data_IF_536570942110
#
_entry.id   IF_536570942110
#
_cell.length_a   1.000
_cell.length_b   1.000
_cell.length_c   1.000
_cell.angle_alpha   90.00
_cell.angle_beta   90.00
_cell.angle_gamma   90.00
#
_symmetry.space_group_name_H-M   'P 1'
#
loop_
_entity.id
_entity.type
_entity.pdbx_description
1 polymer ?
#
# COMPACT_ATOMS: atom_id res chain seq x y z
N UNK A 1 -5.96 10.67 -5.95
CA UNK A 1 -6.28 11.42 -7.04
C UNK A 1 -7.46 11.18 -7.60
N UNK A 2 -7.74 11.86 -9.06
CA UNK A 2 -9.14 11.33 -9.22
C UNK A 2 -8.67 10.51 -10.61
N UNK A 3 -8.97 9.31 -11.08
CA UNK A 3 -8.78 8.75 -12.11
C UNK A 3 -10.64 8.37 -13.23
N UNK A 4 -10.19 9.08 -14.15
CA UNK A 4 -11.66 8.85 -15.40
C UNK A 4 -11.18 7.82 -15.53
N UNK A 5 -12.27 7.09 -16.42
CA UNK A 5 -12.36 5.73 -17.42
C UNK A 5 -12.18 6.13 -18.39
N UNK A 6 -11.98 7.29 -19.10
CA UNK A 6 -11.61 7.93 -20.27
C UNK A 6 -9.97 7.71 -20.40
N UNK A 7 -8.83 8.00 -19.23
CA UNK A 7 -7.52 7.95 -18.95
C UNK A 7 -7.26 6.84 -19.06
N UNK A 8 -7.98 5.57 -18.92
CA UNK A 8 -7.81 4.24 -18.77
C UNK A 8 -8.09 3.17 -19.95
N UNK A 9 -9.04 4.37 -21.42
CA UNK A 9 -8.71 3.08 -22.67
C UNK A 9 -7.28 3.51 -23.11
N UNK A 10 -7.18 2.33 -23.71
CA UNK A 10 -5.94 1.84 -24.53
C UNK A 10 -4.96 1.45 -23.67
N UNK A 11 -5.08 1.10 -22.51
CA UNK A 11 -3.64 0.71 -21.50
C UNK A 11 -4.61 -0.84 -21.37
N UNK A 12 -3.77 -1.28 -20.68
CA UNK A 12 -4.02 -2.62 -20.14
C UNK A 12 -3.54 -2.36 -18.85
N UNK A 13 -5.12 -2.14 -18.33
CA UNK A 13 -5.43 -1.78 -16.68
C UNK A 13 -5.92 -3.08 -15.96
N UNK A 14 -5.00 -3.14 -14.63
CA UNK A 14 -5.56 -3.83 -13.41
C UNK A 14 -5.80 -3.26 -12.61
N UNK A 15 -7.31 -3.47 -11.33
CA UNK A 15 -7.29 -2.17 -10.58
C UNK A 15 -7.20 -3.19 -8.99
N UNK A 16 -6.43 -2.02 -8.62
CA UNK A 16 -6.21 -2.99 -6.73
C UNK A 16 -7.24 -2.46 -6.01
N UNK A 17 -7.63 -3.01 -4.94
CA UNK A 17 -7.67 -2.86 -3.68
C UNK A 17 -7.88 -3.76 -2.71
N UNK A 18 -6.90 -2.88 -1.46
CA UNK A 18 -6.51 -3.85 -0.44
C UNK A 18 -7.61 -3.93 0.74
N UNK A 19 -8.26 -3.72 0.88
CA UNK A 19 -9.62 -4.06 1.65
C UNK A 19 -11.10 -3.32 1.44
N UNK A 20 -11.99 -3.63 1.93
CA UNK A 20 -13.11 -3.06 2.12
C UNK A 20 -13.67 -1.95 2.79
N UNK A 21 -12.89 -1.48 3.33
CA UNK A 21 -13.34 0.26 3.91
C UNK A 21 -13.24 1.20 2.80
N UNK A 22 -14.16 2.52 3.55
CA UNK A 22 -14.63 3.76 2.28
C UNK A 22 -13.50 4.31 2.20
N UNK A 23 -12.15 4.20 2.74
CA UNK A 23 -11.14 5.20 2.13
C UNK A 23 -10.04 4.10 0.98
N UNK A 24 -10.48 3.06 1.35
CA UNK A 24 -9.24 1.81 0.07
C UNK A 24 -10.48 1.53 -1.04
N UNK A 25 -11.66 1.49 -0.45
CA UNK A 25 -12.50 0.30 -1.49
C UNK A 25 -13.79 1.13 -1.95
N UNK A 26 -13.94 1.72 -2.72
CA UNK A 26 -15.86 2.36 -3.17
C UNK A 26 -15.98 1.62 -4.33
N UNK A 27 -17.39 1.06 -3.92
CA UNK A 27 -18.08 -0.06 -5.11
C UNK A 27 -18.77 0.64 -6.37
N UNK A 28 -18.53 1.76 -6.54
CA UNK A 28 -18.47 2.20 -8.09
C UNK A 28 -17.45 2.25 -8.77
N UNK A 29 -16.18 1.55 -8.24
CA UNK A 29 -15.23 1.51 -9.38
C UNK A 29 -15.76 0.12 -9.96
N UNK A 30 -16.38 -0.90 -9.64
CA UNK A 30 -16.95 -1.94 -10.49
C UNK A 30 -17.81 -1.35 -11.57
N UNK A 31 -18.42 -0.14 -11.50
CA UNK A 31 -19.12 0.16 -12.42
C UNK A 31 -18.28 0.28 -13.83
N UNK A 32 -16.84 0.06 -13.81
CA UNK A 32 -15.48 0.42 -14.71
C UNK A 32 -15.55 0.03 -15.68
N UNK A 33 -16.13 -1.14 -15.34
CA UNK A 33 -15.88 -1.99 -16.16
C UNK A 33 -17.13 -2.54 -17.86
N UNK A 34 -18.20 -1.80 -17.01
CA UNK A 34 -19.02 -0.86 -18.02
C UNK A 34 -18.47 0.07 -19.47
N UNK A 35 -17.30 0.65 -19.07
CA UNK A 35 -16.56 1.62 -19.87
C UNK A 35 -15.61 0.66 -20.53
N UNK A 36 -14.87 0.35 -20.32
CA UNK A 36 -13.50 -0.45 -20.16
C UNK A 36 -13.64 -2.13 -19.90
N UNK A 37 -14.32 -3.12 -20.78
CA UNK A 37 -15.08 -4.41 -20.76
C UNK A 37 -13.45 -5.13 -20.56
N UNK A 38 -12.11 -4.69 -20.33
CA UNK A 38 -10.93 -5.58 -20.65
C UNK A 38 -10.01 -5.27 -19.43
N UNK A 39 -10.75 -4.18 -18.76
CA UNK A 39 -10.54 -3.92 -17.21
C UNK A 39 -10.61 -5.26 -15.90
N UNK A 40 -9.75 -5.15 -15.44
CA UNK A 40 -9.15 -6.55 -14.45
C UNK A 40 -9.14 -6.07 -12.88
N UNK A 41 -9.27 -6.92 -12.30
CA UNK A 41 -9.93 -6.14 -10.90
C UNK A 41 -8.51 -7.73 -10.28
N UNK A 42 -7.88 -6.86 -8.80
CA UNK A 42 -7.28 -7.75 -7.78
C UNK A 42 -7.73 -7.31 -6.66
N UNK A 43 -8.88 -7.68 -6.03
CA UNK A 43 -9.61 -7.74 -4.97
C UNK A 43 -9.32 -8.25 -3.66
N UNK A 44 -9.13 -7.76 -2.50
CA UNK A 44 -9.14 -8.65 -1.24
C UNK A 44 -10.20 -9.40 -1.09
N UNK A 45 -10.01 -10.18 -0.15
CA UNK A 45 -10.90 -11.21 -0.23
C UNK A 45 -12.42 -11.02 0.71
N UNK A 46 -11.86 -10.02 1.26
CA UNK A 46 -12.87 -9.68 2.31
C UNK A 46 -14.49 -8.43 1.14
N UNK A 47 -13.81 -7.84 0.13
CA UNK A 47 -14.38 -7.17 -1.08
C UNK A 47 -15.39 -8.00 -1.39
N UNK A 48 -16.58 -7.43 -1.71
CA UNK A 48 -17.63 -8.29 -2.20
C UNK A 48 -17.32 -7.51 -3.86
N UNK A 49 -17.43 -8.37 -4.99
CA UNK A 49 -17.26 -8.26 -6.54
C UNK A 49 -18.55 -8.17 -7.07
N UNK A 50 -19.85 -8.47 -6.32
CA UNK A 50 -21.25 -8.07 -6.96
C UNK A 50 -21.46 -8.90 -7.95
N UNK A 51 -20.69 -9.70 -8.35
CA UNK A 51 -20.87 -10.07 -9.91
C UNK A 51 -19.78 -9.66 -11.05
N UNK A 52 -19.06 -8.97 -11.00
CA UNK A 52 -18.24 -8.08 -11.71
C UNK A 52 -17.28 -9.36 -12.35
N UNK A 53 -17.31 -9.23 -14.11
CA UNK A 53 -15.95 -10.04 -14.55
C UNK A 53 -14.96 -9.67 -13.97
N UNK A 54 -13.74 -10.64 -14.44
CA UNK A 54 -12.02 -10.22 -14.16
C UNK A 54 -11.66 -9.89 -12.56
N UNK A 55 -12.24 -10.37 -12.04
CA UNK A 55 -11.79 -10.67 -11.13
C UNK A 55 -10.69 -11.70 -10.37
N UNK A 56 -9.30 -11.50 -9.41
CA UNK A 56 -9.04 -11.96 -9.19
C UNK A 56 -9.77 -11.89 -7.47
N UNK A 57 -9.95 -12.86 -6.51
CA UNK A 57 -9.92 -12.65 -5.19
C UNK A 57 -8.27 -13.02 -4.75
N UNK A 58 -7.94 -11.93 -3.71
CA UNK A 58 -6.42 -11.84 -3.19
C UNK A 58 -6.96 -12.28 -1.72
N UNK A 59 -6.45 -13.44 -1.33
CA UNK A 59 -5.79 -13.73 0.10
C UNK A 59 -4.80 -13.37 0.86
N UNK A 60 -4.62 -13.96 1.94
CA UNK A 60 -3.33 -13.02 2.70
C UNK A 60 -2.19 -14.26 2.32
N UNK A 61 -0.81 -13.78 2.13
CA UNK A 61 0.13 -14.69 2.05
C UNK A 61 -0.11 -16.04 0.52
N UNK A 62 -0.29 -15.26 -0.16
CA UNK A 62 -0.67 -16.00 -1.80
C UNK A 62 -0.32 -14.89 -3.07
N UNK A 63 -0.08 -16.02 -3.65
CA UNK A 63 0.58 -15.43 -5.46
C UNK A 63 -0.81 -15.83 -6.83
N UNK A 64 -0.80 -14.61 -7.16
CA UNK A 64 -1.19 -14.75 -8.35
C UNK A 64 -0.78 -14.46 -9.82
N UNK A 65 -1.55 -14.68 -10.84
CA UNK A 65 -1.13 -14.10 -11.94
C UNK A 65 -2.71 -13.08 -12.15
N UNK A 66 -2.25 -11.47 -12.39
CA UNK A 66 -3.38 -10.79 -12.65
C UNK A 66 -3.31 -10.60 -14.47
N UNK A 67 -2.67 -11.12 -15.14
CA UNK A 67 -2.97 -10.76 -16.68
C UNK A 67 -1.70 -10.16 -17.07
N UNK A 68 -0.79 -11.13 -16.58
CA UNK A 68 0.65 -10.89 -16.74
C UNK A 68 1.45 -10.16 -15.70
N UNK A 69 0.53 -9.87 -14.54
CA UNK A 69 1.31 -9.11 -13.40
C UNK A 69 1.14 -10.23 -12.48
N UNK A 70 2.36 -10.92 -12.05
CA UNK A 70 2.37 -11.69 -10.79
C UNK A 70 2.15 -10.56 -9.66
N UNK A 71 1.46 -11.42 -8.67
CA UNK A 71 0.53 -10.44 -7.40
C UNK A 71 1.08 -11.53 -6.20
N UNK A 72 1.98 -11.29 -5.70
CA UNK A 72 2.31 -11.32 -4.25
C UNK A 72 1.22 -10.60 -3.03
N UNK A 73 0.79 -11.31 -1.74
CA UNK A 73 0.24 -10.64 -1.10
C UNK A 73 0.84 -11.18 0.14
N UNK A 74 0.80 -9.78 1.11
CA UNK A 74 0.64 -10.19 2.77
C UNK A 74 -0.25 -9.69 3.91
N UNK A 75 -0.52 -10.69 4.51
CA UNK A 75 -1.76 -10.58 6.13
C UNK A 75 -1.10 -8.72 6.23
N UNK A 76 -2.57 -8.02 5.96
CA UNK A 76 -2.50 -6.44 6.91
C UNK A 76 -2.83 -7.15 8.11
N UNK A 77 -2.03 -5.78 8.88
CA UNK A 77 -2.47 -5.80 10.58
C UNK A 77 -3.36 -5.11 10.91
N UNK A 78 -4.51 -4.46 10.20
CA UNK A 78 -5.66 -3.93 10.02
C UNK A 78 -6.74 -4.76 9.27
N UNK A 79 -6.38 -4.16 8.13
CA UNK A 79 -7.57 -5.41 6.92
C UNK A 79 -7.04 -5.71 6.07
N UNK A 80 -7.51 -6.34 5.71
CA UNK A 80 -6.98 -7.15 4.13
C UNK A 80 -5.76 -7.20 3.92
N UNK A 81 -5.22 -6.80 2.91
CA UNK A 81 -3.78 -7.39 2.23
C UNK A 81 -3.26 -6.10 1.78
N UNK A 82 -1.79 -6.41 1.83
CA UNK A 82 -0.48 -5.79 1.30
C UNK A 82 -0.26 -6.52 -0.44
N UNK A 83 -0.11 -5.76 -1.05
CA UNK A 83 0.26 -6.10 -2.58
C UNK A 83 1.92 -5.62 -2.80
N UNK A 84 2.40 -7.01 -3.47
CA UNK A 84 3.91 -7.20 -3.97
C UNK A 84 3.17 -6.89 -5.62
N UNK A 85 3.28 -6.52 -6.68
CA UNK A 85 3.31 -6.01 -8.54
C UNK A 85 4.18 -6.40 -8.61
N UNK A 86 4.56 -7.65 -9.40
CA UNK A 86 6.01 -7.88 -10.31
C UNK A 86 5.24 -7.37 -12.18
N UNK A 87 5.42 -6.87 -12.65
CA UNK A 87 5.44 -6.21 -14.06
C UNK A 87 6.37 -5.19 -15.28
N UNK A 88 6.58 -6.19 -15.79
CA UNK A 88 7.30 -5.26 -17.24
C UNK A 88 9.00 -4.71 -16.64
N UNK A 89 8.77 -6.38 -15.56
CA UNK A 89 10.93 -6.21 -14.97
C UNK A 89 10.56 -4.62 -13.27
N UNK A 90 9.11 -4.38 -13.27
CA UNK A 90 9.36 -3.30 -12.10
C UNK A 90 8.37 -4.47 -11.18
N UNK A 91 8.94 -3.72 -9.55
CA UNK A 91 8.06 -4.89 -8.57
C UNK A 91 7.84 -3.72 -7.66
N UNK A 92 6.90 -3.14 -7.44
CA UNK A 92 5.99 -2.17 -6.55
C UNK A 92 5.43 -3.17 -5.17
N UNK A 93 5.47 -1.93 -4.13
CA UNK A 93 4.84 -2.59 -3.02
C UNK A 93 4.06 -1.67 -2.82
N UNK A 94 2.64 -1.84 -1.89
CA UNK A 94 1.28 -1.43 -1.43
C UNK A 94 1.04 -1.86 -0.39
N UNK A 95 1.46 -1.01 0.95
CA UNK A 95 1.36 -1.92 2.01
C UNK A 95 -0.20 -1.98 2.50
N UNK A 96 -1.05 -0.78 1.66
CA UNK A 96 -2.89 -1.40 2.33
C UNK A 96 -2.33 -0.58 3.73
N UNK A 97 -3.15 -1.16 4.81
CA UNK A 97 -3.15 -0.93 6.16
C UNK A 97 -1.91 -1.80 7.02
N UNK A 98 -1.52 -2.25 5.87
CA UNK A 98 -0.05 -3.73 6.73
C UNK A 98 0.59 -2.40 7.28
N UNK A 99 1.01 -1.98 8.65
CA UNK A 99 1.36 -0.84 9.72
C UNK A 99 2.25 -1.57 10.82
N UNK A 100 2.97 -0.83 11.43
CA UNK A 100 2.99 -1.12 12.54
C UNK A 100 1.88 -0.12 13.58
N UNK A 101 0.77 -0.05 13.76
CA UNK A 101 -0.09 0.59 14.35
C UNK A 101 0.14 0.33 16.27
N UNK A 102 1.21 1.25 16.36
CA UNK A 102 1.24 1.44 17.78
C UNK A 102 0.64 2.86 18.38
N UNK A 103 -0.16 2.30 19.33
CA UNK A 103 -0.82 3.24 19.93
C UNK A 103 -0.78 3.85 21.18
N UNK A 104 -0.87 4.76 21.75
CA UNK A 104 -0.59 5.23 23.10
C UNK A 104 -1.43 5.25 23.38
N UNK A 105 -1.60 4.25 24.56
CA UNK A 105 -2.64 4.33 25.94
C UNK A 105 -3.33 2.99 25.80
N UNK A 106 -3.25 2.28 24.79
CA UNK A 106 -3.70 0.54 24.48
C UNK A 106 -2.69 0.28 25.10
N UNK A 107 -3.15 -1.63 25.06
CA UNK A 107 -2.23 -2.56 26.42
C UNK A 107 -1.09 -2.82 25.64
N UNK A 108 -0.10 -2.90 26.92
CA UNK A 108 1.14 -3.15 26.26
C UNK A 108 0.96 -4.29 25.24
N UNK A 109 0.33 -5.71 25.77
CA UNK A 109 0.19 -7.05 24.87
C UNK A 109 -0.38 -6.66 23.65
N UNK A 110 -1.08 -5.66 23.64
CA UNK A 110 -2.00 -5.68 22.24
C UNK A 110 -1.24 -5.13 21.53
N UNK A 111 -0.15 -3.34 21.91
CA UNK A 111 0.76 -3.24 20.98
C UNK A 111 2.16 -4.19 20.61
N UNK A 112 1.83 -5.03 21.80
CA UNK A 112 3.40 -6.23 21.79
C UNK A 112 2.80 -7.23 20.40
N UNK A 113 1.55 -7.45 20.21
CA UNK A 113 1.05 -8.00 19.42
C UNK A 113 0.99 -7.92 18.02
N UNK A 114 0.51 -6.32 17.99
CA UNK A 114 0.65 -5.93 16.62
C UNK A 114 1.91 -5.75 16.00
N UNK A 115 3.10 -5.51 17.06
CA UNK A 115 3.99 -4.89 16.75
C UNK A 115 4.94 -6.81 15.81
N UNK A 116 4.43 -8.18 16.60
CA UNK A 116 5.02 -9.76 16.46
C UNK A 116 4.03 -9.47 15.08
N UNK A 117 2.85 -9.25 14.58
CA UNK A 117 2.19 -9.08 13.42
C UNK A 117 2.72 -8.25 12.36
N UNK A 118 2.91 -7.36 12.33
CA UNK A 118 3.36 -6.51 11.32
C UNK A 118 4.87 -7.02 11.34
N UNK A 119 5.77 -7.26 11.62
CA UNK A 119 7.42 -7.52 12.30
C UNK A 119 7.23 -9.46 11.14
N UNK A 120 6.88 -9.97 11.56
CA UNK A 120 6.17 -11.33 10.95
C UNK A 120 5.83 -11.37 9.55
N UNK A 121 5.01 -10.17 8.71
CA UNK A 121 4.78 -9.59 7.75
C UNK A 121 5.93 -9.30 6.81
N UNK A 122 6.80 -8.62 7.48
CA UNK A 122 7.54 -7.55 6.87
C UNK A 122 9.06 -8.46 6.39
N UNK A 123 9.16 -9.03 7.52
CA UNK A 123 10.26 -10.26 7.61
C UNK A 123 10.58 -11.20 6.33
N UNK A 124 9.26 -11.18 5.46
CA UNK A 124 8.74 -12.67 4.64
C UNK A 124 9.74 -11.63 3.23
N UNK A 125 9.82 -10.31 3.56
CA UNK A 125 10.57 -9.72 2.35
C UNK A 125 11.65 -9.22 2.66
N UNK A 126 12.62 -9.53 3.59
CA UNK A 126 13.93 -9.34 3.75
C UNK A 126 14.50 -9.36 2.79
N UNK A 127 15.61 -8.71 2.43
CA UNK A 127 16.81 -8.65 1.12
C UNK A 127 16.00 -8.09 -0.17
N UNK A 128 14.38 -8.10 -0.17
CA UNK A 128 14.21 -7.95 -1.16
C UNK A 128 14.64 -5.95 -1.41
N UNK A 129 14.61 -5.91 -2.79
CA UNK A 129 14.65 -4.17 -3.18
C UNK A 129 13.14 -4.12 -4.08
N UNK A 130 12.41 -3.21 -3.83
CA UNK A 130 11.25 -2.45 -4.73
C UNK A 130 11.91 -1.40 -5.24
N UNK A 131 10.88 -1.27 -6.59
CA UNK A 131 11.38 -0.34 -7.21
C UNK A 131 10.37 1.15 -6.69
N UNK A 132 9.18 1.01 -6.60
CA UNK A 132 8.61 1.55 -5.86
C UNK A 132 7.82 0.71 -4.77
N UNK A 133 7.61 1.80 -3.32
CA UNK A 133 6.86 1.48 -2.09
C UNK A 133 6.09 2.56 -1.89
N UNK A 134 4.93 2.02 -1.40
CA UNK A 134 3.74 2.89 -0.94
C UNK A 134 3.40 2.65 0.63
N UNK A 135 3.99 3.14 1.95
CA UNK A 135 4.55 2.69 2.90
C UNK A 135 3.42 3.76 4.23
N UNK A 136 2.50 3.39 5.29
CA UNK A 136 1.62 4.23 6.09
C UNK A 136 2.82 4.88 6.74
N UNK A 137 2.40 6.27 7.27
CA UNK A 137 3.64 7.34 8.10
C UNK A 137 2.24 7.88 8.31
N UNK A 138 1.31 7.38 9.61
CA UNK A 138 0.04 8.45 10.36
C UNK A 138 0.30 9.26 11.14
N UNK A 139 0.58 10.44 11.45
CA UNK A 139 0.56 11.55 12.77
C UNK A 139 -0.08 11.28 13.59
N UNK A 140 -1.43 9.91 13.58
CA UNK A 140 -2.01 9.93 14.56
C UNK A 140 -1.21 9.13 15.88
N UNK A 141 -0.46 8.12 15.30
CA UNK A 141 0.32 7.59 15.91
C UNK A 141 1.82 8.33 16.63
N UNK A 142 1.36 9.29 16.86
CA UNK A 142 2.40 10.53 17.16
C UNK A 142 4.02 10.23 17.74
N UNK A 143 4.79 9.79 18.03
CA UNK A 143 5.85 9.33 18.56
C UNK A 143 6.19 8.27 17.58
N UNK A 144 5.10 7.63 17.54
CA UNK A 144 5.34 5.85 16.52
C UNK A 144 5.34 6.33 15.01
N UNK A 145 5.23 7.53 14.58
CA UNK A 145 4.61 7.46 13.54
C UNK A 145 5.27 6.66 11.92
N UNK A 146 6.63 6.56 12.57
CA UNK A 146 7.61 6.64 11.22
C UNK A 146 7.84 5.00 11.65
N UNK A 147 7.57 4.16 12.65
CA UNK A 147 7.82 2.82 12.91
C UNK A 147 7.66 1.59 11.96
N UNK A 148 6.77 2.04 11.13
CA UNK A 148 6.61 1.11 10.28
C UNK A 148 7.66 1.01 8.82
N UNK A 149 7.47 2.26 8.74
CA UNK A 149 8.24 3.02 7.45
C UNK A 149 10.06 2.10 7.69
N UNK A 150 10.18 2.64 8.42
CA UNK A 150 11.82 2.31 9.49
C UNK A 150 11.85 0.90 9.44
N UNK A 151 10.83 0.18 9.86
CA UNK A 151 11.37 -1.17 9.94
C UNK A 151 11.06 -2.29 9.01
N UNK A 152 10.38 -1.44 7.90
CA UNK A 152 10.80 -1.70 6.48
C UNK A 152 11.66 -1.57 5.62
N UNK A 153 12.51 -0.05 6.10
CA UNK A 153 13.79 0.34 5.52
C UNK A 153 14.86 -0.10 5.50
N UNK A 154 14.65 -0.71 7.06
CA UNK A 154 15.68 -1.59 7.65
C UNK A 154 15.83 -3.45 7.73
N UNK A 155 14.52 -3.83 7.01
CA UNK A 155 14.51 -5.18 6.63
C UNK A 155 14.60 -5.50 5.18
N UNK A 156 14.27 -4.44 4.18
CA UNK A 156 13.92 -4.42 2.73
C UNK A 156 14.24 -2.95 2.30
N UNK A 157 14.38 -2.86 1.35
CA UNK A 157 14.86 -1.63 0.30
C UNK A 157 13.83 -1.22 -0.64
N UNK A 158 13.82 0.17 -0.76
CA UNK A 158 12.94 0.80 -2.14
C UNK A 158 13.49 1.74 -2.64
N UNK A 159 13.59 2.15 -4.56
CA UNK A 159 14.45 3.13 -4.52
C UNK A 159 13.67 4.44 -4.36
N UNK A 160 11.92 4.40 -4.93
CA UNK A 160 11.60 5.87 -4.91
C UNK A 160 10.32 4.75 -3.30
N UNK A 161 10.05 5.49 -2.57
CA UNK A 161 9.30 5.67 -1.39
C UNK A 161 8.08 6.72 -1.82
N UNK A 162 6.70 5.94 -1.70
CA UNK A 162 5.50 7.15 -1.48
C UNK A 162 5.14 6.85 -0.04
N UNK A 163 5.59 8.06 1.06
CA UNK A 163 4.39 7.49 2.23
C UNK A 163 3.18 7.70 2.01
N UNK A 164 2.35 6.99 2.62
CA UNK A 164 0.70 7.30 2.38
C UNK A 164 0.32 7.21 4.36
N UNK A 165 -1.42 7.60 4.30
CA UNK A 165 -2.20 7.45 5.61
C UNK A 165 -2.43 8.68 6.31
N UNK A 166 -1.31 9.86 5.85
CA UNK A 166 -1.23 10.91 6.85
C UNK A 166 -2.36 11.98 6.33
N UNK A 167 -3.76 11.31 5.72
CA UNK A 167 -4.76 12.13 4.99
C UNK A 167 -4.40 14.00 4.19
N UNK A 168 -4.68 14.49 5.01
CA UNK A 168 -4.11 16.06 4.83
C UNK A 168 -2.72 16.32 5.40
N UNK A 169 -2.74 15.88 6.57
CA UNK A 169 -0.96 16.31 7.52
C UNK A 169 0.17 16.34 6.38
N UNK A 170 -0.03 17.23 5.67
CA UNK A 170 1.48 17.27 4.20
C UNK A 170 2.44 17.91 5.17
N UNK A 171 2.32 18.24 6.64
CA UNK A 171 3.58 18.83 7.74
C UNK A 171 4.45 17.81 7.85
N UNK A 172 3.81 16.29 7.53
CA UNK A 172 4.40 15.54 8.19
C UNK A 172 5.85 14.99 7.74
N UNK A 173 5.88 15.64 6.22
CA UNK A 173 7.40 15.64 5.34
C UNK A 173 8.16 15.95 6.50
N UNK A 174 7.65 17.41 6.82
CA UNK A 174 8.96 18.16 7.18
C UNK A 174 9.52 17.58 8.74
N UNK A 175 8.52 16.87 9.28
CA UNK A 175 8.96 15.88 10.55
C UNK A 175 9.95 14.52 9.64
N UNK A 176 9.50 14.08 8.80
CA UNK A 176 10.26 12.99 8.18
C UNK A 176 11.56 13.56 8.36
N UNK A 177 11.70 14.45 6.87
CA UNK A 177 12.87 15.20 6.20
C UNK A 177 13.73 15.87 7.80
N UNK A 178 13.54 15.98 8.90
CA UNK A 178 14.16 16.51 9.94
C UNK A 178 14.42 15.17 11.03
N UNK A 179 13.73 13.78 11.07
CA UNK A 179 14.18 13.21 11.70
C UNK A 179 15.40 12.25 11.45
N UNK A 180 16.14 11.60 12.57
CA UNK A 180 17.38 11.56 12.35
C UNK A 180 17.35 9.69 11.53
N UNK A 181 15.87 9.59 12.01
CA UNK A 181 16.10 7.91 11.79
C UNK A 181 16.31 7.42 10.11
N UNK A 182 15.47 8.47 9.70
CA UNK A 182 15.08 8.52 7.87
C UNK A 182 16.42 8.93 7.28
N UNK A 183 17.52 9.38 8.02
CA UNK A 183 19.05 9.40 7.29
C UNK A 183 19.60 8.59 6.08
N UNK A 184 19.26 7.44 6.34
CA UNK A 184 19.56 6.52 5.26
C UNK A 184 18.71 6.02 4.11
N UNK A 185 17.28 6.56 4.24
CA UNK A 185 16.52 6.18 3.13
C UNK A 185 15.72 7.97 3.02
N UNK A 186 16.23 8.88 3.26
CA UNK A 186 15.09 9.88 3.17
C UNK A 186 15.31 10.27 1.45
N UNK A 187 16.55 10.43 0.80
CA UNK A 187 16.52 10.80 -0.13
C UNK A 187 15.31 10.24 -1.07
N UNK A 188 15.12 9.18 -1.20
CA UNK A 188 14.44 7.81 -1.65
C UNK A 188 13.14 8.72 -1.22
N UNK A 189 12.87 9.37 -0.45
CA UNK A 189 11.17 9.70 0.33
C UNK A 189 10.73 10.67 -0.48
N UNK A 190 10.15 10.55 -1.41
CA UNK A 190 8.96 11.77 -2.10
C UNK A 190 7.89 12.21 -1.25
N UNK A 191 8.19 13.48 -1.53
CA UNK A 191 7.27 14.84 -0.94
C UNK A 191 5.94 15.02 -1.47
N UNK A 192 4.69 14.84 -1.18
CA UNK A 192 3.63 14.89 -1.77
C UNK A 192 3.35 15.98 -0.98
N UNK A 193 2.40 17.10 -1.66
CA UNK A 193 2.13 18.51 -1.39
C UNK A 193 0.62 18.63 -1.61
N UNK A 194 -0.13 18.00 -2.55
CA UNK A 194 -1.67 18.06 -2.63
C UNK A 194 -2.07 16.88 -2.71
N UNK A 195 -3.70 16.71 -2.74
CA UNK A 195 -4.50 15.59 -3.47
C UNK A 195 -4.53 15.44 -4.99
N UNK A 196 -3.43 14.22 -5.35
CA UNK A 196 -3.85 14.18 -7.11
C UNK A 196 -2.73 14.91 -7.74
N UNK A 197 -1.50 14.91 -6.81
CA UNK A 197 0.16 15.35 -7.61
C UNK A 197 0.31 14.01 -8.30
N UNK A 198 1.21 14.39 -9.10
CA UNK A 198 1.82 13.45 -10.88
C UNK A 198 3.35 13.49 -10.28
N UNK A 199 3.51 11.94 -10.22
CA UNK A 199 5.07 12.16 -10.18
C UNK A 199 5.66 11.87 -11.43
N UNK A 200 6.87 12.21 -12.07
CA UNK A 200 7.03 11.69 -12.98
C UNK A 200 8.42 10.97 -12.55
N UNK A 201 8.58 9.58 -12.51
CA UNK A 201 10.03 8.26 -12.28
C UNK A 201 10.94 8.35 -12.64
#
# INVERSE_FOLDING_TARGET
GIVTTEELRGFDVTVFASHAHMDHFIPAVLKWGREVPELRYVLSYDISAGGTPNVTKAFPNAVYDAGGIRVRTLKSTDEGVAFIAEADGLKIYHAGDLNWWHWEGEPEQENEAMAQAYKGEIDKLKGETFDIAFVPVDPRLEKEYLWGLDYFMKNCSARVIFPMHFRNAYSIFDRLFADSATEGYRDRVVRISHRGERFEL
#
